data_IF_797242123887
#
_entry.id   IF_797242123887
#
_cell.length_a   1.000
_cell.length_b   1.000
_cell.length_c   1.000
_cell.angle_alpha   90.00
_cell.angle_beta   90.00
_cell.angle_gamma   90.00
#
_symmetry.space_group_name_H-M   'P 1'
#
loop_
_entity.id
_entity.type
_entity.pdbx_description
1 polymer ?
#
# COMPACT_ATOMS: atom_id res chain seq x y z
N UNK A 1 15.42 1.03 9.53
CA UNK A 1 14.48 0.50 8.50
C UNK A 1 13.78 0.26 8.93
N UNK A 2 11.87 0.64 8.65
CA UNK A 2 10.73 0.19 8.94
C UNK A 2 10.31 -0.80 8.66
N UNK A 3 10.05 -1.82 9.43
CA UNK A 3 8.88 -3.28 9.22
C UNK A 3 7.33 -3.09 9.10
N UNK A 4 6.65 -4.16 9.03
CA UNK A 4 5.31 -4.26 9.18
C UNK A 4 5.36 -3.88 10.49
N UNK A 5 5.48 -4.50 11.53
CA UNK A 5 5.24 -4.27 12.77
C UNK A 5 5.46 -3.29 13.56
N UNK A 6 6.19 -2.50 12.69
CA UNK A 6 6.16 -0.91 13.37
C UNK A 6 5.58 0.09 12.68
N UNK A 7 4.91 -0.35 11.35
CA UNK A 7 3.58 0.16 10.69
C UNK A 7 2.78 1.22 11.84
N UNK A 8 2.49 2.43 11.41
CA UNK A 8 1.59 2.86 11.82
C UNK A 8 0.43 3.59 10.96
N UNK A 9 -1.11 3.47 10.51
CA UNK A 9 -1.76 4.13 9.50
C UNK A 9 -1.47 5.66 9.54
N UNK A 10 -1.00 6.34 8.13
CA UNK A 10 -0.73 7.34 7.92
C UNK A 10 -1.54 7.83 6.53
N UNK A 11 -2.90 8.56 6.56
CA UNK A 11 -3.24 8.80 5.57
C UNK A 11 -2.87 9.77 4.35
N UNK A 12 -1.80 10.57 4.80
CA UNK A 12 -1.06 11.34 3.86
C UNK A 12 0.38 10.54 3.30
N UNK A 13 0.35 9.37 3.51
CA UNK A 13 1.71 8.66 3.13
C UNK A 13 1.44 7.31 2.55
N UNK A 14 1.81 7.55 1.29
CA UNK A 14 1.86 6.39 0.44
C UNK A 14 3.50 5.42 0.71
N UNK A 15 2.75 3.97 0.96
CA UNK A 15 4.10 2.73 1.19
C UNK A 15 4.20 1.99 0.57
N UNK A 16 5.10 1.25 0.46
CA UNK A 16 5.28 -0.19 -0.04
C UNK A 16 5.74 -1.10 1.03
N UNK A 17 4.81 -1.91 1.12
CA UNK A 17 5.06 -3.61 1.51
C UNK A 17 5.92 -4.43 0.79
N UNK A 18 7.16 -4.79 1.35
CA UNK A 18 7.38 -6.15 0.17
C UNK A 18 7.71 -7.13 0.99
N UNK A 19 7.17 -7.93 0.49
CA UNK A 19 7.22 -10.05 1.37
C UNK A 19 7.28 -10.43 0.13
N UNK A 20 8.66 -11.61 1.04
CA UNK A 20 8.87 -12.55 -0.18
C UNK A 20 8.44 -13.66 0.58
N UNK A 21 7.23 -13.90 0.34
CA UNK A 21 6.67 -14.93 1.13
C UNK A 21 6.24 -16.12 0.17
N UNK A 22 5.74 -15.48 -1.36
CA UNK A 22 5.24 -16.01 -2.38
C UNK A 22 6.27 -16.25 -3.48
N UNK A 23 7.45 -15.32 -3.42
CA UNK A 23 8.01 -14.98 -4.92
C UNK A 23 9.70 -15.08 -4.02
N UNK A 24 10.71 -15.48 -4.52
CA UNK A 24 11.83 -14.76 -4.34
C UNK A 24 12.35 -13.54 -4.62
N UNK A 25 11.68 -13.21 -5.88
CA UNK A 25 11.61 -12.04 -6.34
C UNK A 25 10.59 -10.29 -5.33
N UNK A 26 10.37 -11.22 -4.53
CA UNK A 26 9.13 -10.31 -3.54
C UNK A 26 8.00 -9.96 -4.64
N UNK A 27 7.23 -9.76 -3.83
CA UNK A 27 5.24 -9.32 -3.80
C UNK A 27 5.67 -7.96 -3.51
N UNK A 28 4.80 -6.78 -4.11
CA UNK A 28 5.03 -5.90 -3.77
C UNK A 28 3.61 -4.76 -3.71
N UNK A 29 2.96 -4.62 -2.65
CA UNK A 29 1.99 -4.12 -1.92
C UNK A 29 2.06 -2.58 -1.74
N UNK A 30 1.31 -1.75 -2.57
CA UNK A 30 1.49 -0.40 -2.66
C UNK A 30 0.01 0.27 -2.38
N UNK A 31 0.25 1.41 -1.26
CA UNK A 31 -0.90 1.91 -0.73
C UNK A 31 -1.05 2.96 0.58
N UNK A 32 -2.02 3.70 0.71
CA UNK A 32 -2.29 4.43 2.13
C UNK A 32 -2.45 3.24 2.81
N UNK A 33 -1.70 3.21 4.55
CA UNK A 33 -2.03 2.43 4.87
C UNK A 33 -3.48 2.93 5.99
N UNK A 34 -4.57 2.10 5.82
CA UNK A 34 -5.81 2.69 6.53
C UNK A 34 -5.91 1.88 7.88
N UNK A 35 -5.30 0.35 8.07
CA UNK A 35 -5.40 -0.38 9.51
C UNK A 35 -4.28 -1.19 8.98
N UNK A 36 -3.91 -1.79 10.85
CA UNK A 36 -2.50 -2.45 10.68
C UNK A 36 -3.03 -3.59 11.75
N UNK A 37 -3.18 -4.45 12.23
CA UNK A 37 -3.44 -5.62 13.37
C UNK A 37 -2.82 -6.88 13.19
N UNK A 38 -2.18 -6.94 14.49
CA UNK A 38 -1.63 -8.22 14.78
C UNK A 38 -2.47 -9.60 14.39
N UNK A 39 -3.11 -10.46 13.81
CA UNK A 39 -3.60 -11.47 13.91
C UNK A 39 -3.25 -13.07 14.18
N UNK A 40 -1.48 -13.00 14.21
CA UNK A 40 -1.00 -14.11 14.85
C UNK A 40 0.17 -13.53 15.03
N UNK A 41 0.28 -13.43 16.68
CA UNK A 41 1.64 -13.18 17.24
C UNK A 41 3.11 -14.42 16.94
N UNK A 42 2.47 -15.44 17.41
CA UNK A 42 3.49 -16.89 17.25
C UNK A 42 3.86 -16.54 15.95
N UNK A 43 3.11 -16.31 14.75
CA UNK A 43 3.83 -16.56 13.27
C UNK A 43 4.00 -15.25 12.77
N UNK A 44 4.23 -13.83 13.57
CA UNK A 44 4.22 -12.58 13.34
C UNK A 44 3.43 -12.23 12.01
N UNK A 45 2.10 -12.47 12.16
CA UNK A 45 1.64 -12.19 11.33
C UNK A 45 0.33 -11.41 11.46
N UNK A 46 0.41 -10.22 10.26
CA UNK A 46 -0.37 -9.11 10.21
C UNK A 46 -1.36 -8.63 9.10
N UNK A 47 -2.42 -8.12 9.42
CA UNK A 47 -3.55 -7.61 8.44
C UNK A 47 -3.09 -6.57 8.56
N UNK A 48 -2.94 -6.03 6.45
CA UNK A 48 -2.64 -4.44 6.48
C UNK A 48 -3.84 -4.39 5.63
N UNK A 49 -4.34 -3.32 5.70
CA UNK A 49 -5.58 -2.81 4.61
C UNK A 49 -4.80 -1.49 4.29
N UNK A 50 -4.93 -1.50 2.41
CA UNK A 50 -4.01 -0.64 1.86
C UNK A 50 -5.51 -0.12 1.09
N UNK A 51 -5.39 1.10 1.15
CA UNK A 51 -6.24 2.19 0.13
C UNK A 51 -5.05 2.27 -0.84
N UNK A 52 -5.31 1.78 -2.42
CA UNK A 52 -5.15 1.99 -3.71
C UNK A 52 -5.81 3.62 -3.88
N UNK A 53 -4.85 4.30 -4.25
CA UNK A 53 -5.75 5.41 -5.06
C UNK A 53 -5.67 5.10 -6.40
N UNK A 54 -5.04 4.84 -7.17
CA UNK A 54 -4.88 4.23 -8.94
C UNK A 54 -5.84 3.65 -9.09
N UNK A 55 -6.58 2.30 -7.77
CA UNK A 55 -7.49 1.57 -8.01
C UNK A 55 -8.91 2.24 -7.50
N UNK A 56 -8.86 3.21 -6.44
CA UNK A 56 -10.08 3.58 -5.82
C UNK A 56 -10.36 2.56 -4.60
N UNK A 57 -10.00 1.75 -4.51
CA UNK A 57 -9.98 0.49 -3.72
C UNK A 57 -9.22 0.22 -2.14
N UNK A 58 -9.90 -0.30 -1.30
CA UNK A 58 -9.06 -0.99 -0.66
C UNK A 58 -8.73 -2.21 -0.19
N UNK A 59 -8.18 -3.22 -0.17
CA UNK A 59 -8.05 -5.02 -0.19
C UNK A 59 -6.73 -4.59 0.88
N UNK A 60 -7.21 -5.96 1.76
CA UNK A 60 -6.55 -6.42 2.77
C UNK A 60 -5.49 -7.44 2.67
N UNK A 61 -3.94 -7.71 3.15
CA UNK A 61 -3.10 -8.16 2.96
C UNK A 61 -2.30 -8.37 4.29
N UNK A 62 -1.93 -10.34 4.30
CA UNK A 62 -1.48 -10.53 5.06
C UNK A 62 0.15 -10.91 5.09
N UNK A 63 0.95 -10.36 5.71
CA UNK A 63 2.06 -9.94 5.35
C UNK A 63 2.76 -10.11 7.22
N UNK A 64 4.10 -10.95 7.52
CA UNK A 64 4.89 -10.43 8.21
C UNK A 64 5.08 -9.24 9.03
N UNK A 65 5.22 -9.57 10.08
CA UNK A 65 5.84 -8.47 10.70
C UNK A 65 7.17 -7.86 10.34
N UNK A 66 8.15 -8.71 10.05
CA UNK A 66 9.49 -8.55 9.30
C UNK A 66 9.72 -8.32 7.77
N UNK A 67 8.37 -8.06 7.12
CA UNK A 67 8.44 -7.75 5.53
C UNK A 67 8.72 -5.82 5.92
N UNK A 68 9.62 -5.88 4.69
CA UNK A 68 10.05 -4.28 4.24
C UNK A 68 9.18 -3.71 4.20
N UNK A 69 9.28 -2.42 4.84
CA UNK A 69 8.29 -1.01 4.18
C UNK A 69 8.98 -0.12 3.71
N UNK A 70 9.13 0.13 2.55
CA UNK A 70 9.82 1.12 1.79
C UNK A 70 8.89 2.45 0.90
N UNK A 71 9.10 3.39 0.94
CA UNK A 71 8.61 4.19 -0.56
C UNK A 71 7.95 3.65 -1.41
N UNK A 72 7.16 4.29 -2.39
CA UNK A 72 7.24 3.65 -3.64
C UNK A 72 8.12 4.21 -4.26
N UNK A 73 8.71 3.65 -5.00
CA UNK A 73 9.45 4.46 -6.12
C UNK A 73 9.19 5.06 -7.25
N UNK A 74 9.73 6.05 -7.51
CA UNK A 74 9.70 7.38 -8.06
C UNK A 74 9.11 7.26 -9.19
N UNK A 75 9.30 6.43 -10.11
CA UNK A 75 8.58 6.01 -11.78
C UNK A 75 7.37 5.44 -11.06
N UNK A 76 6.81 5.00 -10.20
CA UNK A 76 5.47 4.42 -9.73
C UNK A 76 4.84 5.79 -9.40
N UNK A 77 5.40 6.48 -8.47
CA UNK A 77 4.58 7.85 -8.00
C UNK A 77 4.20 8.95 -9.64
N UNK A 78 5.18 8.69 -10.69
CA UNK A 78 4.63 9.34 -11.63
C UNK A 78 3.55 8.70 -12.75
N UNK A 79 3.22 7.11 -12.23
CA UNK A 79 2.18 6.62 -13.16
C UNK A 79 1.18 6.94 -12.85
N UNK A 80 1.14 7.22 -11.22
CA UNK A 80 -0.11 7.13 -10.44
C UNK A 80 -0.74 8.42 -10.44
N UNK A 81 0.10 9.38 -10.10
CA UNK A 81 -0.09 10.85 -10.68
C UNK A 81 -0.91 11.55 -11.43
N UNK A 82 -0.43 10.53 -12.84
CA UNK A 82 -0.61 10.82 -13.95
C UNK A 82 -2.04 10.19 -14.06
N UNK A 83 -2.46 8.67 -13.45
CA UNK A 83 -4.20 8.18 -13.68
C UNK A 83 -5.14 9.09 -12.61
N UNK A 84 -3.94 9.85 -11.53
CA UNK A 84 -5.16 10.60 -10.73
C UNK A 84 -5.49 11.90 -11.02
N UNK A 85 -4.37 12.62 -12.01
CA UNK A 85 -4.78 13.92 -12.87
C UNK A 85 -5.79 13.57 -14.03
N UNK A 86 -5.79 12.07 -14.39
CA UNK A 86 -6.76 11.77 -15.77
C UNK A 86 -7.96 11.49 -14.84
N UNK A 87 -8.59 10.88 -13.78
CA UNK A 87 -9.92 10.57 -13.08
C UNK A 87 -9.93 12.25 -12.49
N UNK A 88 -9.65 13.00 -11.87
CA UNK A 88 -9.89 14.42 -11.71
C UNK A 88 -10.32 14.97 -12.76
N UNK A 89 -9.62 14.87 -13.65
CA UNK A 89 -9.95 15.87 -15.12
C UNK A 89 -11.36 14.96 -15.41
N UNK A 90 -11.41 13.46 -15.68
CA UNK A 90 -12.47 12.67 -15.84
C UNK A 90 -13.86 13.28 -15.00
N UNK A 91 -13.92 13.35 -14.10
CA UNK A 91 -15.00 13.89 -13.07
C UNK A 91 -15.19 14.98 -13.64
N UNK A 92 -14.59 16.01 -13.66
CA UNK A 92 -15.09 17.82 -13.86
C UNK A 92 -15.58 17.86 -15.27
N UNK A 93 -15.29 16.93 -16.42
CA UNK A 93 -16.08 16.82 -17.24
C UNK A 93 -17.75 15.95 -17.39
N UNK A 94 -18.20 14.91 -16.13
CA UNK A 94 -19.57 14.46 -15.74
C UNK A 94 -20.63 15.84 -15.12
N UNK A 95 -19.79 16.56 -15.03
CA UNK A 95 -20.37 17.57 -13.73
C UNK A 95 -20.66 19.22 -14.39
N UNK A 96 -20.48 19.24 -15.68
CA UNK A 96 -20.59 20.11 -16.35
C UNK A 96 -21.33 19.94 -17.88
#
# INVERSE_FOLDING_TARGET
MTTVAELQPDPNKKIRIVSHRESKNGVYYDGIVRSIQCVNADENLYEVVLFSATYNKESAYYVYGTDKVTEPTRTQNYANAETDRQREAAREMFDS
#
